data_IF_484348124899
#
_entry.id   IF_484348124899
#
_cell.length_a   1.000
_cell.length_b   1.000
_cell.length_c   1.000
_cell.angle_alpha   90.00
_cell.angle_beta   90.00
_cell.angle_gamma   90.00
#
_symmetry.space_group_name_H-M   'P 1'
#
loop_
_entity.id
_entity.type
_entity.pdbx_description
1 polymer ?
#
# COMPACT_ATOMS: atom_id res chain seq x y z
N UNK A 1 -14.03 -19.78 -13.00
CA UNK A 1 -14.83 -18.42 -13.26
C UNK A 1 -15.14 -18.08 -11.69
N UNK A 2 -15.60 -18.12 -11.21
CA UNK A 2 -15.95 -17.36 -9.53
C UNK A 2 -14.46 -17.01 -8.61
N UNK A 3 -13.67 -17.61 -8.53
CA UNK A 3 -12.76 -17.68 -7.69
C UNK A 3 -11.79 -16.36 -8.43
N UNK A 4 -11.68 -16.53 -10.15
CA UNK A 4 -10.69 -15.64 -10.74
C UNK A 4 -11.32 -14.59 -10.96
N UNK A 5 -12.72 -14.47 -10.96
CA UNK A 5 -13.86 -12.93 -10.62
C UNK A 5 -13.20 -12.46 -9.20
N UNK A 6 -13.14 -13.09 -8.39
CA UNK A 6 -12.83 -12.30 -6.46
C UNK A 6 -11.35 -12.26 -6.59
N UNK A 7 -10.55 -12.66 -7.59
CA UNK A 7 -9.05 -12.35 -7.59
C UNK A 7 -9.34 -10.75 -8.15
N UNK A 8 -9.33 -10.92 -9.35
CA UNK A 8 -9.60 -10.01 -10.52
C UNK A 8 -9.86 -8.58 -9.43
N UNK A 9 -11.17 -8.55 -9.28
CA UNK A 9 -11.92 -7.67 -7.84
C UNK A 9 -10.98 -7.26 -6.88
N UNK A 10 -10.46 -8.02 -6.37
CA UNK A 10 -9.33 -7.75 -5.02
C UNK A 10 -8.14 -7.35 -5.52
N UNK A 11 -7.54 -7.28 -6.68
CA UNK A 11 -6.33 -6.45 -7.23
C UNK A 11 -6.90 -5.39 -7.88
N UNK A 12 -7.93 -5.42 -8.08
CA UNK A 12 -8.27 -3.91 -9.17
C UNK A 12 -8.70 -3.06 -7.55
N UNK A 13 -9.24 -3.10 -6.77
CA UNK A 13 -9.64 -2.60 -5.80
C UNK A 13 -8.52 -2.10 -4.79
N UNK A 14 -7.27 -3.73 -4.55
CA UNK A 14 -5.86 -2.96 -4.18
C UNK A 14 -5.31 -2.08 -4.60
N UNK A 15 -5.19 -2.24 -6.32
CA UNK A 15 -4.18 -0.87 -7.13
C UNK A 15 -5.09 0.08 -6.93
N UNK A 16 -6.68 0.21 -7.08
CA UNK A 16 -7.18 1.52 -6.69
C UNK A 16 -6.54 2.60 -5.47
N UNK A 17 -6.93 1.63 -3.99
CA UNK A 17 -6.82 2.21 -2.93
C UNK A 17 -5.26 2.82 -3.21
N UNK A 18 -4.20 1.51 -3.40
CA UNK A 18 -2.61 1.94 -3.83
C UNK A 18 -2.12 3.28 -4.33
N UNK A 19 -3.39 3.90 -5.28
CA UNK A 19 -3.17 4.62 -6.05
C UNK A 19 -3.98 5.99 -5.17
N UNK A 20 -5.06 6.00 -4.43
CA UNK A 20 -5.39 7.16 -3.59
C UNK A 20 -3.84 7.25 -2.63
N UNK A 21 -3.75 6.05 -1.84
CA UNK A 21 -2.82 6.22 -0.66
C UNK A 21 -1.38 6.88 -1.76
N UNK A 22 -0.81 6.40 -2.84
CA UNK A 22 0.37 7.09 -3.57
C UNK A 22 -0.16 8.27 -3.92
N UNK A 23 -1.38 8.95 -4.05
CA UNK A 23 -1.40 9.99 -4.41
C UNK A 23 -1.36 11.01 -3.04
N UNK A 24 -1.17 10.62 -1.76
CA UNK A 24 -0.93 11.44 -0.38
C UNK A 24 0.48 11.23 -0.51
N UNK A 25 1.06 10.09 -1.06
CA UNK A 25 2.38 10.16 -0.62
C UNK A 25 3.18 11.10 -1.40
N UNK A 26 2.92 11.07 -2.88
CA UNK A 26 3.26 12.19 -3.52
C UNK A 26 2.81 13.73 -3.11
N UNK A 27 2.08 14.08 -2.39
CA UNK A 27 1.50 15.50 -2.07
C UNK A 27 2.36 15.64 -0.90
N UNK A 28 2.77 14.74 0.21
CA UNK A 28 4.10 14.93 0.86
C UNK A 28 5.34 15.18 0.36
N UNK A 29 5.39 14.17 -0.57
CA UNK A 29 6.67 14.99 -1.46
C UNK A 29 7.26 16.09 -2.01
N UNK A 30 5.90 16.26 -2.20
CA UNK A 30 5.54 17.88 -3.34
C UNK A 30 5.41 19.25 -1.99
N UNK A 31 5.29 18.63 -0.63
CA UNK A 31 5.12 19.52 0.48
C UNK A 31 3.58 20.34 0.73
N UNK A 32 2.99 18.85 0.35
CA UNK A 32 1.85 18.80 1.00
C UNK A 32 1.65 19.42 2.82
N UNK A 33 0.96 19.85 3.21
CA UNK A 33 0.72 20.42 4.45
C UNK A 33 0.09 19.24 5.41
N UNK A 34 0.47 17.81 5.43
CA UNK A 34 -0.48 16.63 5.73
C UNK A 34 0.90 16.16 6.92
N UNK A 35 1.72 16.26 6.96
CA UNK A 35 2.67 15.67 7.93
C UNK A 35 2.17 15.04 8.72
N UNK A 36 1.73 15.65 9.88
CA UNK A 36 0.57 15.22 11.43
C UNK A 36 0.01 13.69 10.95
N UNK A 37 -0.05 13.39 9.23
CA UNK A 37 -1.35 11.95 8.90
C UNK A 37 0.11 11.18 8.56
N UNK A 38 1.49 11.59 8.82
CA UNK A 38 2.38 10.06 8.76
C UNK A 38 3.38 10.43 9.67
N UNK A 39 4.53 9.11 9.50
CA UNK A 39 5.53 8.89 10.46
C UNK A 39 5.65 9.38 11.84
N UNK A 40 4.16 8.94 12.58
CA UNK A 40 4.10 9.15 14.00
C UNK A 40 3.62 10.41 14.45
N UNK A 41 3.26 11.09 13.30
CA UNK A 41 2.32 12.63 13.39
C UNK A 41 3.72 13.81 14.07
N UNK A 42 4.98 13.51 14.09
CA UNK A 42 6.22 13.92 14.77
C UNK A 42 6.32 15.62 14.19
N UNK A 43 5.92 15.62 12.38
CA UNK A 43 5.88 17.21 11.70
C UNK A 43 4.34 17.35 11.59
N UNK A 44 3.98 18.56 12.47
CA UNK A 44 2.87 19.29 11.92
C UNK A 44 3.05 20.04 10.90
N UNK A 45 2.05 20.21 9.91
CA UNK A 45 1.91 20.85 8.04
C UNK A 45 2.90 19.88 7.17
N UNK A 46 3.86 20.56 7.25
CA UNK A 46 4.54 20.12 6.16
C UNK A 46 6.31 19.86 6.57
N UNK A 47 6.39 18.40 5.92
CA UNK A 47 7.59 17.82 5.63
C UNK A 47 8.66 18.39 5.94
N UNK A 48 9.86 18.14 6.42
CA UNK A 48 11.28 18.87 6.19
C UNK A 48 11.76 17.86 4.64
N UNK A 49 12.61 18.81 3.98
CA UNK A 49 12.66 18.42 2.58
C UNK A 49 13.86 16.48 2.88
N UNK A 50 14.52 16.87 4.21
CA UNK A 50 15.10 15.61 4.04
C UNK A 50 14.38 14.23 4.31
N UNK A 51 13.43 14.30 4.78
CA UNK A 51 12.13 13.45 5.40
C UNK A 51 11.05 13.02 4.25
N UNK A 52 11.15 14.11 3.01
CA UNK A 52 10.67 13.77 1.77
C UNK A 52 10.53 12.69 1.25
N UNK A 53 12.07 12.14 1.74
CA UNK A 53 12.33 11.03 0.88
C UNK A 53 11.58 10.25 1.09
N UNK A 54 11.23 9.31 2.12
CA UNK A 54 10.63 8.49 2.58
C UNK A 54 9.06 8.19 2.06
N UNK A 55 8.12 9.30 1.68
CA UNK A 55 6.85 9.36 0.77
C UNK A 55 7.16 8.81 -0.23
N UNK A 56 8.31 8.93 -0.96
CA UNK A 56 9.12 9.09 -2.27
C UNK A 56 9.37 7.55 -2.08
N UNK A 57 9.95 7.00 -1.74
CA UNK A 57 10.02 5.69 -1.67
C UNK A 57 8.85 4.99 -1.27
N UNK A 58 7.71 5.03 -0.67
CA UNK A 58 6.19 4.53 -0.47
C UNK A 58 5.85 4.84 -1.66
N UNK A 59 5.83 5.77 -2.84
CA UNK A 59 5.22 5.33 -4.07
C UNK A 59 5.90 4.67 -4.86
N UNK A 60 6.93 4.56 -4.59
CA UNK A 60 7.88 3.29 -5.86
C UNK A 60 7.41 2.22 -5.21
N UNK A 61 7.30 1.97 -3.87
CA UNK A 61 7.19 0.45 -3.69
C UNK A 61 5.48 0.11 -3.63
N UNK A 62 4.32 1.01 -3.73
CA UNK A 62 3.26 0.94 -3.84
C UNK A 62 2.63 0.51 -5.22
N UNK A 63 3.72 1.32 -6.36
CA UNK A 63 3.65 1.01 -7.85
C UNK A 63 4.16 -0.71 -8.15
N UNK A 64 5.36 -0.99 -7.15
CA UNK A 64 5.63 -2.78 -7.82
C UNK A 64 4.87 -3.22 -6.97
N UNK A 65 3.99 -3.40 -5.44
CA UNK A 65 3.34 -4.06 -5.10
C UNK A 65 1.84 -4.36 -5.89
N UNK A 66 1.53 -3.13 -6.32
CA UNK A 66 0.41 -3.11 -7.27
C UNK A 66 0.49 -3.56 -8.34
N UNK A 67 1.58 -3.52 -9.03
CA UNK A 67 2.17 -4.48 -10.73
C UNK A 67 2.48 -6.08 -10.45
N UNK A 68 2.70 -6.47 -8.91
CA UNK A 68 2.77 -7.76 -8.28
C UNK A 68 1.24 -8.20 -8.01
N UNK A 69 0.45 -7.54 -7.99
CA UNK A 69 -0.95 -8.16 -7.13
C UNK A 69 -1.63 -8.02 -8.49
N UNK A 70 -1.61 -7.11 -9.11
CA UNK A 70 -2.77 -7.13 -10.56
C UNK A 70 -1.84 -8.49 -11.41
N UNK A 71 -0.19 -8.49 -11.57
CA UNK A 71 -0.11 -10.15 -12.37
C UNK A 71 -0.21 -11.44 -11.60
N UNK A 72 -0.24 -11.04 -10.26
CA UNK A 72 -1.05 -12.67 -9.22
C UNK A 72 -2.38 -12.70 -10.02
N UNK A 73 -3.69 -11.78 -10.24
CA UNK A 73 -4.88 -12.23 -10.81
C UNK A 73 -4.64 -11.91 -12.33
N UNK A 74 -3.56 -11.89 -13.03
CA UNK A 74 -3.70 -12.11 -14.60
C UNK A 74 -4.08 -11.29 -15.09
N UNK A 75 -3.62 -9.97 -14.17
CA UNK A 75 -3.81 -8.78 -15.10
C UNK A 75 -2.78 -7.89 -15.43
N UNK A 76 -1.47 -8.33 -15.05
CA UNK A 76 -0.42 -7.83 -15.46
C UNK A 76 0.41 -8.28 -16.68
N UNK A 77 1.86 -7.98 -16.51
CA UNK A 77 2.52 -8.80 -17.55
C UNK A 77 3.05 -9.46 -17.65
N UNK A 78 3.20 -10.61 -18.76
CA UNK A 78 3.42 -11.76 -18.93
C UNK A 78 4.75 -12.13 -18.05
N UNK A 79 6.02 -11.26 -18.06
CA UNK A 79 7.68 -11.40 -17.23
C UNK A 79 7.26 -11.28 -15.65
N UNK A 80 6.08 -10.52 -15.38
CA UNK A 80 5.69 -10.33 -13.60
C UNK A 80 5.01 -11.90 -13.25
N UNK A 81 3.85 -12.25 -14.30
CA UNK A 81 3.11 -13.16 -13.64
C UNK A 81 3.78 -14.12 -13.39
N UNK A 82 5.02 -14.95 -14.25
CA UNK A 82 5.62 -16.29 -13.60
C UNK A 82 6.26 -16.25 -12.31
N UNK A 83 6.75 -15.09 -12.10
CA UNK A 83 6.89 -14.84 -10.39
C UNK A 83 6.13 -14.13 -9.52
N UNK A 84 4.79 -14.10 -9.68
CA UNK A 84 3.60 -13.43 -9.27
C UNK A 84 3.34 -13.85 -7.80
N UNK A 85 3.30 -15.02 -8.25
CA UNK A 85 2.49 -16.29 -6.94
C UNK A 85 3.92 -15.98 -5.34
N UNK A 86 4.97 -16.41 -5.22
CA UNK A 86 5.98 -15.76 -4.23
C UNK A 86 6.35 -14.57 -4.42
N UNK A 87 6.16 -13.38 -5.42
CA UNK A 87 5.52 -11.90 -4.72
C UNK A 87 4.82 -11.34 -3.81
N UNK A 88 3.72 -12.12 -3.95
CA UNK A 88 2.06 -11.82 -4.04
C UNK A 88 2.50 -11.96 -2.07
N UNK A 89 2.80 -12.86 -2.26
CA UNK A 89 3.11 -13.33 -0.22
C UNK A 89 4.48 -12.41 0.47
N UNK A 90 5.41 -11.62 -0.54
CA UNK A 90 6.13 -10.37 0.05
C UNK A 90 5.16 -9.34 0.42
N UNK A 91 4.34 -9.63 -0.98
CA UNK A 91 3.15 -7.91 -0.62
C UNK A 91 2.34 -8.16 0.61
N UNK A 92 1.90 -9.47 1.05
CA UNK A 92 1.10 -9.63 2.64
C UNK A 92 1.76 -9.90 3.85
N UNK A 93 3.15 -9.99 3.21
CA UNK A 93 3.82 -9.29 4.51
C UNK A 93 4.39 -8.66 4.56
N UNK A 94 4.57 -7.77 4.16
CA UNK A 94 4.76 -6.20 4.33
C UNK A 94 3.78 -5.31 4.45
N UNK A 95 2.45 -5.56 4.55
CA UNK A 95 1.22 -5.31 4.66
C UNK A 95 0.69 -5.73 6.38
N UNK A 96 1.53 -6.93 6.69
CA UNK A 96 1.12 -7.37 7.96
C UNK A 96 2.02 -6.30 9.20
N UNK A 97 3.18 -6.41 8.63
CA UNK A 97 4.00 -5.55 9.19
C UNK A 97 3.47 -3.88 8.82
N UNK A 98 2.91 -3.44 7.90
CA UNK A 98 2.12 -2.17 8.40
C UNK A 98 1.07 -2.30 8.87
N UNK A 99 0.40 -3.08 9.06
CA UNK A 99 -1.05 -2.92 10.25
C UNK A 99 -0.34 -2.58 11.99
N UNK A 100 0.98 -3.76 12.11
CA UNK A 100 0.92 -4.06 13.63
C UNK A 100 1.83 -2.41 13.70
N UNK A 101 2.99 -1.67 12.45
CA UNK A 101 3.28 -0.50 12.87
C UNK A 101 2.39 0.95 13.16
N UNK A 102 0.92 0.22 12.29
CA UNK A 102 -0.21 1.40 12.29
C UNK A 102 -1.08 0.90 13.40
N UNK A 103 -1.03 -0.04 13.94
CA UNK A 103 -1.74 -0.44 15.33
C UNK A 103 -0.96 0.30 16.54
N UNK A 104 0.17 0.24 16.59
CA UNK A 104 0.92 1.05 17.68
C UNK A 104 1.63 1.95 17.62
N UNK A 105 1.50 2.95 16.53
CA UNK A 105 1.48 4.41 16.10
C UNK A 105 1.00 5.03 17.36
N UNK A 106 2.04 6.15 17.69
CA UNK A 106 1.89 6.73 19.21
C UNK A 106 0.70 8.18 18.31
N UNK A 107 0.51 8.36 17.23
CA UNK A 107 -0.66 9.49 16.63
C UNK A 107 -2.09 8.89 16.60
N UNK A 108 -2.79 9.58 17.22
CA UNK A 108 -4.31 9.01 17.19
C UNK A 108 -4.79 9.01 15.75
N UNK A 109 -4.70 10.22 14.99
CA UNK A 109 -4.50 10.45 13.48
C UNK A 109 -4.44 9.90 12.74
N UNK A 110 -3.04 9.05 13.15
CA UNK A 110 -2.49 8.21 12.11
C UNK A 110 -3.03 6.48 12.03
N UNK A 111 -3.28 6.04 13.36
CA UNK A 111 -4.05 5.19 13.68
C UNK A 111 -5.52 5.19 12.98
N UNK A 112 -6.13 6.23 13.15
CA UNK A 112 -7.32 5.69 12.86
C UNK A 112 -7.21 5.78 11.30
N UNK A 113 -6.50 6.57 10.86
CA UNK A 113 -6.73 7.29 9.13
C UNK A 113 -5.80 5.57 8.53
N UNK A 114 -4.80 4.84 8.98
CA UNK A 114 -3.83 4.43 8.24
C UNK A 114 -4.07 3.00 8.54
N UNK A 115 -4.47 2.51 9.91
CA UNK A 115 -4.93 1.16 10.18
C UNK A 115 -5.82 0.36 9.36
N UNK A 116 -7.37 1.03 8.98
CA UNK A 116 -8.12 0.82 8.61
C UNK A 116 -7.69 0.66 7.11
N UNK A 117 -7.01 1.06 6.27
CA UNK A 117 -6.53 1.16 5.01
C UNK A 117 -5.75 0.27 4.98
N UNK A 118 -4.60 -0.18 5.58
CA UNK A 118 -3.49 -0.95 5.58
C UNK A 118 -3.90 -2.41 6.06
N UNK A 119 -5.11 -2.53 7.20
CA UNK A 119 -6.00 -3.56 7.12
C UNK A 119 -6.47 -3.91 5.35
N UNK A 120 -7.60 -3.24 4.80
CA UNK A 120 -8.55 -3.14 4.20
C UNK A 120 -7.37 -4.10 2.99
N UNK A 121 -6.13 -3.26 2.66
CA UNK A 121 -4.99 -3.96 1.61
C UNK A 121 -4.52 -5.14 1.88
N UNK A 122 -4.25 -5.28 3.63
CA UNK A 122 -3.72 -6.86 3.40
C UNK A 122 -4.68 -8.00 3.32
N UNK A 123 -6.38 -7.34 3.70
CA UNK A 123 -7.36 -8.85 3.06
C UNK A 123 -7.35 -9.10 1.52
N UNK A 124 -6.97 -8.00 0.91
CA UNK A 124 -7.49 -7.74 -0.44
C UNK A 124 -6.28 -8.24 -1.18
N UNK A 125 -4.71 -8.06 -0.57
CA UNK A 125 -3.43 -8.80 -1.09
C UNK A 125 -4.05 -10.11 -0.54
N UNK A 126 -4.07 -10.47 0.74
CA UNK A 126 -3.93 -12.26 0.52
C UNK A 126 -5.17 -12.70 0.07
N UNK A 127 -6.31 -12.63 -0.16
CA UNK A 127 -7.08 -12.89 -1.21
C UNK A 127 -6.70 -13.00 -2.64
N UNK A 128 -5.74 -12.31 -2.76
CA UNK A 128 -5.07 -12.75 -4.06
C UNK A 128 -3.95 -13.35 -4.23
N UNK A 129 -3.12 -13.09 -3.13
CA UNK A 129 -2.21 -13.82 -2.95
C UNK A 129 -2.67 -15.82 -2.71
N UNK A 130 -3.86 -15.81 -2.22
CA UNK A 130 -4.23 -17.27 -1.97
C UNK A 130 -4.94 -17.68 -3.13
N UNK A 131 -5.43 -17.15 -4.13
CA UNK A 131 -6.29 -17.29 -5.76
C UNK A 131 -5.46 -18.44 -6.71
#
# INVERSE_FOLDING_TARGET
>A
MVFEVMAQTAALLFALISAGVGAFQMALTLGAPLGEFTLGGRWRGRLPLRVRLIPMVSVLLLGIFSAVILARAGLGLPAVQEHSRPLAWVVVGYFVLGCIANAITPSKRERMLWLPVVLVMLLLSLTVASS
#
